data_IF_560176051877
#
_entry.id   IF_560176051877
#
_cell.length_a   1.000
_cell.length_b   1.000
_cell.length_c   1.000
_cell.angle_alpha   90.00
_cell.angle_beta   90.00
_cell.angle_gamma   90.00
#
_symmetry.space_group_name_H-M   'P 1'
#
loop_
_entity.id
_entity.type
_entity.pdbx_description
1 polymer ?
#
# COMPACT_ATOMS: atom_id res chain seq x y z
N UNK A 1 27.65 -3.99 36.15
CA UNK A 1 27.42 -5.71 36.19
C UNK A 1 29.12 -5.57 36.45
N UNK A 2 29.27 -6.34 37.36
CA UNK A 2 30.70 -6.98 37.93
C UNK A 2 30.48 -8.60 37.67
N UNK A 3 31.71 -9.40 37.23
CA UNK A 3 31.63 -10.69 36.87
C UNK A 3 33.01 -11.14 37.49
N UNK A 4 32.32 -11.91 38.65
CA UNK A 4 33.46 -12.66 39.27
C UNK A 4 33.81 -14.08 39.27
N UNK A 5 34.91 -13.99 38.35
CA UNK A 5 35.44 -15.69 37.77
C UNK A 5 35.40 -16.96 39.14
N UNK A 6 35.06 -17.98 39.11
CA UNK A 6 35.56 -18.90 40.31
C UNK A 6 36.67 -18.82 40.36
N UNK A 7 37.23 -19.58 41.65
CA UNK A 7 38.69 -19.74 41.68
C UNK A 7 39.51 -20.93 41.08
N UNK A 8 40.10 -20.93 40.71
CA UNK A 8 40.96 -21.72 39.90
C UNK A 8 41.20 -22.11 38.39
N UNK A 9 39.76 -20.75 37.54
CA UNK A 9 39.19 -20.43 36.18
C UNK A 9 40.84 -19.74 35.50
N UNK A 10 40.77 -19.61 34.51
CA UNK A 10 41.63 -18.63 33.48
C UNK A 10 41.18 -17.18 34.24
N UNK A 11 41.71 -15.95 34.07
CA UNK A 11 40.99 -14.56 34.09
C UNK A 11 40.35 -14.54 33.08
N UNK A 12 39.11 -13.55 33.47
CA UNK A 12 38.48 -13.32 31.63
C UNK A 12 39.31 -12.64 31.42
N UNK A 13 39.58 -12.38 29.91
CA UNK A 13 41.05 -11.43 29.10
C UNK A 13 39.71 -10.51 28.46
N UNK A 14 40.56 -9.61 27.78
CA UNK A 14 39.95 -8.58 27.08
C UNK A 14 39.34 -9.51 25.76
N UNK A 15 39.78 -10.23 25.27
CA UNK A 15 39.31 -11.43 24.12
C UNK A 15 37.80 -12.25 24.43
N UNK A 16 38.15 -12.33 25.90
CA UNK A 16 36.86 -13.56 26.00
C UNK A 16 35.38 -12.41 26.33
N UNK A 17 35.53 -11.03 26.28
CA UNK A 17 34.27 -10.14 26.18
C UNK A 17 34.36 -9.55 25.25
N UNK A 18 33.24 -9.67 24.50
CA UNK A 18 32.17 -9.29 23.71
C UNK A 18 31.38 -7.63 24.09
N UNK A 19 31.45 -7.06 24.00
CA UNK A 19 30.64 -5.60 23.81
C UNK A 19 29.49 -5.78 22.77
N UNK A 20 28.20 -5.61 22.78
CA UNK A 20 27.86 -5.65 21.65
C UNK A 20 26.66 -4.12 22.50
N UNK A 21 27.06 -3.28 21.53
CA UNK A 21 26.23 -2.18 21.70
C UNK A 21 24.99 -2.35 21.06
N UNK A 22 23.66 -2.41 22.21
CA UNK A 22 22.39 -3.32 21.80
C UNK A 22 21.32 -2.08 22.25
N UNK A 23 20.57 -1.40 21.27
CA UNK A 23 19.49 -0.24 21.53
C UNK A 23 20.36 0.62 20.88
N UNK A 24 18.91 1.43 20.52
CA UNK A 24 18.82 2.28 19.25
C UNK A 24 18.59 3.76 19.93
N UNK A 25 19.51 5.04 20.14
CA UNK A 25 19.12 6.00 20.44
C UNK A 25 18.40 7.27 19.06
N UNK A 26 17.73 7.58 19.72
CA UNK A 26 16.93 8.77 18.47
C UNK A 26 16.81 10.16 19.35
N UNK A 27 16.64 11.19 18.36
CA UNK A 27 15.96 12.28 19.45
C UNK A 27 14.36 12.46 18.99
N UNK A 28 14.20 12.14 17.98
CA UNK A 28 13.18 12.07 17.21
C UNK A 28 12.73 10.50 16.28
N UNK A 29 11.51 9.84 16.43
CA UNK A 29 11.20 8.69 16.11
C UNK A 29 9.79 9.07 15.28
N UNK A 30 9.53 9.07 14.01
CA UNK A 30 8.75 9.22 13.16
C UNK A 30 8.19 7.07 12.61
N UNK A 31 6.84 7.52 13.22
CA UNK A 31 6.08 5.75 13.13
C UNK A 31 5.35 6.60 11.66
N UNK A 32 5.49 5.47 10.73
CA UNK A 32 4.21 5.49 9.56
C UNK A 32 3.40 4.07 9.40
N UNK A 33 1.98 4.55 9.17
CA UNK A 33 0.81 3.77 9.45
C UNK A 33 0.41 3.02 10.18
N UNK A 34 0.97 3.48 11.41
CA UNK A 34 0.76 2.46 12.96
C UNK A 34 -0.34 3.11 13.39
N UNK A 35 -1.38 2.24 14.09
CA UNK A 35 -2.79 2.97 15.25
C UNK A 35 -2.19 2.95 16.38
N UNK A 36 -1.68 2.35 16.67
CA UNK A 36 -1.03 2.11 17.94
C UNK A 36 0.45 1.45 18.08
N UNK A 37 1.22 1.59 19.28
CA UNK A 37 2.58 1.18 19.61
C UNK A 37 2.42 -0.36 19.43
N UNK A 38 1.45 -0.61 19.88
CA UNK A 38 1.70 -1.84 19.79
C UNK A 38 1.65 -2.73 18.67
N UNK A 39 1.24 -1.85 17.32
CA UNK A 39 0.87 -2.45 16.12
C UNK A 39 3.06 -2.44 15.42
N UNK A 40 3.70 -2.02 16.34
CA UNK A 40 5.35 -2.03 16.08
C UNK A 40 5.85 -2.81 16.60
N UNK A 41 5.08 -4.37 17.12
CA UNK A 41 5.39 -5.54 17.97
C UNK A 41 6.63 -5.41 18.75
N UNK A 42 7.17 -6.36 18.35
CA UNK A 42 8.76 -6.67 19.51
C UNK A 42 9.43 -5.62 19.32
N UNK A 43 9.32 -4.26 18.84
CA UNK A 43 10.52 -3.42 18.55
C UNK A 43 10.30 -2.54 19.69
N UNK A 44 8.64 -1.79 20.21
CA UNK A 44 8.19 -0.98 20.78
C UNK A 44 8.34 -2.03 22.36
N UNK A 45 8.34 -3.10 22.56
CA UNK A 45 8.89 -3.72 23.53
C UNK A 45 10.11 -4.02 24.15
N UNK A 46 11.19 -3.77 22.81
CA UNK A 46 12.56 -3.96 23.98
C UNK A 46 13.07 -3.10 23.62
N UNK A 47 12.62 -1.74 23.62
CA UNK A 47 13.06 -0.05 22.60
C UNK A 47 11.79 0.67 23.67
N UNK A 48 11.83 0.19 25.27
CA UNK A 48 10.63 1.19 25.60
C UNK A 48 11.37 2.91 25.67
N UNK A 49 12.77 2.99 25.62
CA UNK A 49 13.17 4.46 26.01
C UNK A 49 13.04 5.03 24.25
N UNK A 50 13.04 4.49 23.51
CA UNK A 50 12.88 5.27 22.59
C UNK A 50 11.71 5.54 21.85
N UNK A 51 10.61 4.49 22.32
CA UNK A 51 9.04 5.12 22.07
C UNK A 51 8.55 5.93 22.91
N UNK A 52 9.28 6.92 23.45
CA UNK A 52 8.60 7.96 24.56
C UNK A 52 7.79 8.80 23.60
N UNK A 53 6.47 9.22 24.18
CA UNK A 53 5.45 9.96 23.46
C UNK A 53 6.00 11.56 22.49
N UNK A 54 6.77 12.29 23.74
CA UNK A 54 7.39 13.75 23.33
C UNK A 54 8.58 13.23 22.16
N UNK A 55 8.80 12.53 21.84
CA UNK A 55 9.60 12.10 20.65
C UNK A 55 9.00 11.76 19.63
N UNK A 56 8.18 11.38 19.56
CA UNK A 56 6.93 10.65 18.32
C UNK A 56 5.88 11.97 17.83
N UNK A 57 6.39 11.38 16.32
CA UNK A 57 5.76 11.68 15.11
C UNK A 57 5.00 10.27 14.55
N UNK A 58 3.62 10.33 14.62
CA UNK A 58 3.32 8.99 14.17
C UNK A 58 1.81 9.78 12.45
N UNK A 59 2.51 9.31 11.85
CA UNK A 59 1.92 9.68 10.30
C UNK A 59 1.19 8.37 9.83
N UNK A 60 -0.23 8.58 9.97
CA UNK A 60 -0.90 7.67 9.68
C UNK A 60 -2.21 7.67 9.04
N UNK A 61 -3.22 6.99 7.84
CA UNK A 61 -4.68 6.65 7.13
C UNK A 61 -5.21 6.27 8.89
N UNK A 62 -4.78 5.19 9.79
CA UNK A 62 -4.80 4.61 10.77
C UNK A 62 -5.43 5.85 12.12
N UNK A 63 -6.75 6.08 13.13
CA UNK A 63 -6.91 6.76 13.91
C UNK A 63 -5.41 6.59 15.06
N UNK A 64 -4.62 6.86 15.67
CA UNK A 64 -3.71 6.49 16.46
C UNK A 64 -3.37 8.05 17.47
N UNK A 65 -3.22 8.09 18.38
CA UNK A 65 -3.02 9.19 19.88
C UNK A 65 -1.92 8.91 20.39
N UNK A 66 -0.67 8.00 19.68
CA UNK A 66 0.59 8.16 20.77
C UNK A 66 1.43 8.55 20.46
N UNK A 67 1.78 9.83 19.09
CA UNK A 67 3.25 10.78 19.13
C UNK A 67 2.43 11.99 20.02
N UNK A 68 3.59 12.62 20.10
CA UNK A 68 3.44 13.85 20.53
C UNK A 68 2.89 14.92 19.55
N UNK A 69 2.93 14.47 18.26
CA UNK A 69 2.78 15.16 16.85
C UNK A 69 1.65 13.75 16.23
N UNK A 70 0.18 14.09 15.93
CA UNK A 70 0.00 12.64 14.93
C UNK A 70 -1.10 13.45 13.85
N UNK A 71 -0.37 13.20 12.81
CA UNK A 71 -0.71 13.65 11.42
C UNK A 71 -1.77 12.46 10.98
N UNK A 72 -2.97 12.35 10.57
CA UNK A 72 -3.74 11.39 10.54
C UNK A 72 -4.96 12.02 9.85
N UNK A 73 -5.11 11.28 8.56
CA UNK A 73 -6.11 11.59 7.31
C UNK A 73 -6.96 9.54 7.15
N UNK A 74 -7.69 9.43 7.59
CA UNK A 74 -8.99 8.17 7.50
C UNK A 74 -9.37 8.25 6.17
N UNK A 75 -9.33 9.20 5.18
CA UNK A 75 -9.72 9.45 3.70
C UNK A 75 -8.72 8.78 3.22
N UNK A 76 -7.46 9.12 3.14
CA UNK A 76 -6.29 9.08 2.35
C UNK A 76 -5.20 7.48 2.77
N UNK A 77 -4.49 7.43 1.52
CA UNK A 77 -3.32 6.08 2.23
C UNK A 77 -2.56 6.66 3.04
N UNK A 78 -1.62 5.80 3.36
CA UNK A 78 0.06 6.55 4.09
C UNK A 78 0.61 7.01 3.12
N UNK A 79 0.20 6.73 1.62
CA UNK A 79 1.47 7.45 0.76
C UNK A 79 1.05 8.73 0.00
N UNK A 80 -0.36 8.59 0.07
CA UNK A 80 -0.95 10.19 -0.06
C UNK A 80 -0.36 10.95 0.88
N UNK A 81 -0.58 10.92 1.93
CA UNK A 81 -0.47 11.87 3.11
C UNK A 81 1.03 11.84 3.20
N UNK A 82 2.22 11.02 2.72
CA UNK A 82 3.78 11.46 2.61
C UNK A 82 4.14 11.98 1.54
N UNK A 83 3.09 12.21 -0.30
CA UNK A 83 3.14 12.61 -0.78
C UNK A 83 3.24 14.26 -0.68
N UNK A 84 2.02 14.80 0.07
CA UNK A 84 1.27 15.39 0.43
C UNK A 84 2.32 16.26 1.31
N UNK A 85 3.36 15.78 2.29
CA UNK A 85 4.07 16.19 3.59
C UNK A 85 5.10 16.58 2.84
N UNK A 86 5.74 15.73 1.73
CA UNK A 86 6.93 16.01 1.22
C UNK A 86 6.54 17.24 0.16
N UNK A 87 5.51 17.17 -0.70
CA UNK A 87 5.32 18.81 -1.11
C UNK A 87 5.64 19.86 -0.46
N UNK A 88 4.78 19.80 0.71
CA UNK A 88 4.42 20.80 1.95
C UNK A 88 5.30 21.31 2.62
N UNK A 89 6.45 20.52 2.65
CA UNK A 89 7.73 20.48 3.52
C UNK A 89 8.75 21.26 2.23
N UNK A 90 8.53 21.10 0.90
CA UNK A 90 9.79 21.06 0.04
C UNK A 90 10.71 20.22 0.23
N UNK A 91 10.14 19.44 0.10
CA UNK A 91 11.66 17.97 0.19
C UNK A 91 11.89 17.63 -1.18
N UNK A 92 13.06 16.86 -1.32
CA UNK A 92 13.59 16.42 -2.32
C UNK A 92 12.66 14.94 -2.55
N UNK A 93 12.03 15.43 -4.12
CA UNK A 93 11.11 14.19 -4.40
C UNK A 93 11.84 13.44 -5.59
N UNK A 94 12.70 12.59 -5.46
CA UNK A 94 13.22 11.78 -6.90
C UNK A 94 12.55 10.67 -7.76
N UNK A 95 12.40 10.04 -8.64
CA UNK A 95 11.83 9.43 -9.12
C UNK A 95 11.83 8.09 -8.74
N UNK A 96 12.18 7.55 -8.02
CA UNK A 96 12.38 6.19 -7.42
C UNK A 96 11.70 6.76 -5.94
N UNK A 97 11.98 7.68 -5.11
CA UNK A 97 10.84 7.73 -4.18
C UNK A 97 9.17 8.20 -4.92
N UNK A 98 9.28 8.30 -5.73
CA UNK A 98 8.10 8.73 -6.29
C UNK A 98 7.19 7.35 -7.39
N UNK A 99 8.23 6.64 -7.59
CA UNK A 99 7.58 5.49 -8.01
C UNK A 99 7.57 4.20 -6.64
N UNK A 100 8.05 4.71 -5.74
CA UNK A 100 7.54 3.68 -4.14
C UNK A 100 6.29 4.76 -3.76
N UNK A 101 6.36 5.54 -4.07
CA UNK A 101 5.07 6.39 -3.14
C UNK A 101 3.72 5.72 -4.18
N UNK A 102 4.35 6.03 -5.67
CA UNK A 102 2.47 5.75 -6.47
C UNK A 102 2.16 3.96 -6.15
N UNK A 103 3.54 3.62 -6.14
CA UNK A 103 3.32 1.58 -5.71
C UNK A 103 2.13 1.44 -4.30
N UNK A 104 2.79 2.63 -3.53
CA UNK A 104 1.87 2.46 -2.37
C UNK A 104 0.58 2.94 -2.29
N UNK A 105 0.10 3.95 -3.15
CA UNK A 105 -0.96 4.20 -3.32
C UNK A 105 -2.08 3.65 -4.16
N UNK A 106 -1.43 3.08 -5.28
CA UNK A 106 -1.68 1.66 -6.19
C UNK A 106 -2.16 0.79 -5.25
N UNK A 107 -1.42 -0.14 -4.14
CA UNK A 107 -1.64 -0.94 -3.55
C UNK A 107 -2.75 -0.46 -2.10
N UNK A 108 -3.15 0.50 -2.23
CA UNK A 108 -3.84 0.89 -1.09
C UNK A 108 -5.33 1.02 -1.75
N UNK A 109 -5.19 2.00 -3.13
CA UNK A 109 -6.64 1.99 -3.70
C UNK A 109 -7.15 0.56 -4.64
N UNK A 110 -6.29 -0.87 -4.58
CA UNK A 110 -6.74 -1.61 -5.81
C UNK A 110 -6.51 -1.48 -6.99
N UNK A 111 -5.41 -0.79 -7.17
CA UNK A 111 -5.17 -0.54 -8.97
C UNK A 111 -5.65 0.84 -9.06
N UNK A 112 -6.22 2.03 -8.15
CA UNK A 112 -7.16 2.90 -8.34
C UNK A 112 -8.26 2.78 -9.03
N UNK A 113 -9.04 1.50 -8.50
CA UNK A 113 -10.33 1.14 -8.43
C UNK A 113 -11.40 1.13 -7.31
N UNK A 114 -10.85 1.31 -5.92
CA UNK A 114 -11.80 1.50 -4.55
C UNK A 114 -12.68 2.45 -4.65
N UNK A 115 -13.58 2.03 -4.20
CA UNK A 115 -14.98 3.25 -4.42
C UNK A 115 -14.23 4.56 -3.51
N UNK A 116 -13.40 4.54 -2.74
CA UNK A 116 -12.91 5.84 -1.58
C UNK A 116 -11.68 6.65 -2.09
N UNK A 117 -11.29 6.85 -3.22
CA UNK A 117 -10.55 7.15 -3.99
C UNK A 117 -11.27 8.83 -4.03
N UNK A 118 -10.44 9.46 -3.85
CA UNK A 118 -10.68 11.23 -3.61
C UNK A 118 -9.87 12.06 -4.87
N UNK A 119 -10.07 13.57 -4.80
CA UNK A 119 -9.62 14.14 -5.34
C UNK A 119 -7.76 14.33 -5.05
N UNK A 120 -8.08 14.32 -3.70
CA UNK A 120 -6.42 14.20 -3.34
C UNK A 120 -5.74 13.11 -3.98
N UNK A 121 -6.40 11.73 -3.94
CA UNK A 121 -5.42 10.87 -4.46
C UNK A 121 -5.06 10.90 -5.79
N UNK A 122 -5.33 11.66 -6.71
CA UNK A 122 -5.23 12.27 -8.38
C UNK A 122 -4.32 13.21 -7.59
N UNK A 123 -4.41 13.98 -6.67
CA UNK A 123 -3.48 15.38 -7.15
C UNK A 123 -2.35 14.82 -6.30
N UNK A 124 -2.23 13.58 -5.53
CA UNK A 124 -1.12 13.08 -4.75
C UNK A 124 -0.05 12.75 -6.05
N UNK A 125 -1.32 11.55 -6.89
CA UNK A 125 -0.46 10.89 -8.52
C UNK A 125 0.06 12.00 -9.20
N UNK A 126 -0.62 13.50 -9.80
CA UNK A 126 -0.35 14.53 -10.51
C UNK A 126 1.16 14.75 -9.90
N UNK A 127 1.54 14.93 -8.91
CA UNK A 127 2.56 15.55 -7.79
C UNK A 127 3.51 14.64 -8.69
N UNK A 128 3.57 13.14 -8.51
CA UNK A 128 4.63 11.83 -7.94
C UNK A 128 4.75 11.85 -10.09
N UNK A 129 4.00 12.00 -10.90
CA UNK A 129 3.79 11.71 -12.10
C UNK A 129 5.12 13.18 -12.41
N UNK A 130 5.04 14.27 -12.21
CA UNK A 130 5.93 15.44 -12.09
C UNK A 130 7.01 15.36 -11.83
N UNK A 131 7.33 14.33 -10.94
CA UNK A 131 8.49 13.90 -10.62
C UNK A 131 9.13 12.94 -11.70
N UNK A 132 8.52 12.59 -12.27
CA UNK A 132 8.81 11.14 -13.15
C UNK A 132 8.06 9.93 -12.65
N UNK A 133 7.36 9.65 -11.61
CA UNK A 133 7.16 8.21 -11.30
C UNK A 133 6.27 7.99 -12.73
N UNK A 134 6.46 6.74 -13.16
CA UNK A 134 5.05 5.42 -13.90
C UNK A 134 4.48 4.64 -13.43
N UNK A 135 3.34 4.08 -14.01
CA UNK A 135 2.45 3.07 -13.79
C UNK A 135 2.67 2.49 -13.65
N UNK A 136 3.59 0.98 -13.63
CA UNK A 136 3.61 -0.58 -13.92
C UNK A 136 2.57 -0.93 -14.38
N UNK A 137 2.38 -1.41 -15.77
CA UNK A 137 1.11 -1.88 -16.07
C UNK A 137 1.65 -3.48 -15.70
N UNK A 138 0.91 -4.37 -15.15
CA UNK A 138 1.71 -5.82 -15.08
C UNK A 138 1.57 -6.68 -17.16
N UNK A 139 2.77 -6.24 -16.82
CA UNK A 139 3.30 -7.25 -18.55
C UNK A 139 2.46 -8.66 -18.28
N UNK A 140 0.98 -8.55 -19.22
CA UNK A 140 0.61 -9.55 -19.04
C UNK A 140 1.50 -10.31 -20.05
N UNK A 141 1.84 -11.91 -20.14
CA UNK A 141 2.40 -12.50 -20.99
C UNK A 141 1.69 -12.47 -22.08
N UNK A 142 2.05 -12.16 -23.36
CA UNK A 142 1.03 -12.79 -24.95
C UNK A 142 1.47 -13.84 -24.63
N UNK A 143 0.10 -14.14 -24.15
CA UNK A 143 -0.60 -15.58 -23.89
C UNK A 143 -0.57 -16.18 -25.76
N UNK A 144 0.51 -16.80 -26.44
CA UNK A 144 0.20 -17.72 -27.80
C UNK A 144 -0.71 -17.95 -27.66
N UNK A 145 -1.89 -17.85 -28.13
CA UNK A 145 -2.74 -18.45 -29.08
C UNK A 145 -2.44 -19.59 -29.17
N UNK A 146 -3.34 -20.42 -28.13
CA UNK A 146 -3.11 -22.16 -28.44
C UNK A 146 -4.49 -22.20 -29.29
N UNK A 147 -4.08 -22.42 -31.06
CA UNK A 147 -4.95 -22.78 -32.08
C UNK A 147 -5.68 -24.17 -31.34
N UNK A 148 -7.10 -24.41 -31.42
CA UNK A 148 -7.83 -25.99 -31.31
C UNK A 148 -7.83 -26.13 -31.89
N UNK A 149 -7.25 -26.77 -32.58
CA UNK A 149 -7.49 -27.40 -34.30
C UNK A 149 -8.67 -28.69 -33.66
N UNK A 150 -9.02 -29.16 -33.05
CA UNK A 150 -10.13 -29.55 -32.90
C UNK A 150 -11.76 -28.81 -32.21
N UNK A 151 -11.72 -27.51 -32.77
CA UNK A 151 -12.95 -27.13 -32.16
C UNK A 151 -14.10 -27.14 -33.84
N UNK A 152 -15.12 -28.17 -33.67
CA UNK A 152 -15.81 -28.58 -34.39
C UNK A 152 -16.15 -26.87 -35.07
N UNK A 153 -15.90 -26.94 -36.09
CA UNK A 153 -16.65 -25.46 -37.39
C UNK A 153 -18.16 -26.05 -37.18
N UNK A 154 -19.17 -25.17 -36.48
CA UNK A 154 -19.99 -25.19 -36.76
C UNK A 154 -20.63 -24.54 -37.98
N UNK A 155 -20.93 -25.17 -39.26
CA UNK A 155 -21.03 -24.23 -40.40
C UNK A 155 -22.33 -24.27 -40.25
N UNK A 156 -22.73 -22.65 -39.47
CA UNK A 156 -24.26 -22.12 -39.74
C UNK A 156 -25.27 -21.99 -41.48
N UNK A 157 -24.12 -22.53 -42.11
CA UNK A 157 -24.60 -22.37 -43.90
C UNK A 157 -25.72 -23.03 -44.10
N UNK A 158 -26.86 -23.33 -42.70
CA UNK A 158 -28.18 -23.31 -42.93
C UNK A 158 -28.57 -22.17 -42.80
N UNK A 159 -29.17 -20.89 -43.40
CA UNK A 159 -30.02 -19.87 -43.11
C UNK A 159 -31.40 -20.53 -41.57
N UNK A 160 -30.72 -19.88 -40.63
CA UNK A 160 -32.31 -20.22 -39.83
C UNK A 160 -33.50 -20.05 -40.44
N UNK A 161 -34.32 -20.53 -40.22
CA UNK A 161 -35.74 -20.20 -40.64
C UNK A 161 -36.28 -18.75 -39.94
N UNK A 162 -36.23 -17.50 -40.73
CA UNK A 162 -36.47 -16.51 -40.42
C UNK A 162 -38.36 -16.80 -39.86
N UNK A 163 -38.83 -17.31 -38.56
CA UNK A 163 -40.23 -17.14 -38.19
C UNK A 163 -40.77 -16.15 -38.71
N UNK A 164 -41.89 -16.79 -39.13
CA UNK A 164 -42.86 -15.77 -39.87
C UNK A 164 -43.43 -14.75 -39.26
N UNK A 165 -43.96 -14.83 -37.80
CA UNK A 165 -44.22 -13.92 -36.60
C UNK A 165 -43.09 -12.84 -36.57
N UNK A 166 -41.95 -12.98 -37.03
CA UNK A 166 -41.44 -11.78 -36.98
C UNK A 166 -41.75 -10.56 -38.05
N UNK A 167 -42.13 -11.15 -39.36
CA UNK A 167 -42.73 -10.46 -40.40
C UNK A 167 -43.86 -9.65 -40.65
N UNK A 168 -44.31 -10.02 -38.88
CA UNK A 168 -45.61 -9.04 -38.86
C UNK A 168 -45.50 -8.39 -38.16
N UNK A 169 -46.68 -7.21 -37.89
CA UNK A 169 -46.28 -5.71 -37.58
C UNK A 169 -46.59 -6.28 -36.16
N UNK A 170 -46.17 -6.10 -35.08
CA UNK A 170 -46.08 -5.94 -33.40
C UNK A 170 -47.40 -4.94 -33.10
N UNK A 171 -48.39 -5.13 -33.57
CA UNK A 171 -49.20 -4.11 -32.44
C UNK A 171 -49.17 -3.87 -31.06
N UNK A 172 -48.78 -3.33 -29.99
CA UNK A 172 -49.12 -3.42 -28.85
C UNK A 172 -50.32 -3.08 -28.24
N UNK A 173 -50.97 -3.79 -27.61
CA UNK A 173 -51.70 -3.69 -26.45
C UNK A 173 -51.57 -3.29 -25.04
N UNK A 174 -51.66 -2.28 -24.72
CA UNK A 174 -51.03 -1.76 -23.42
C UNK A 174 -52.56 -2.25 -22.61
N UNK A 175 -52.47 -2.73 -21.42
CA UNK A 175 -53.29 -3.21 -20.65
C UNK A 175 -53.72 -1.92 -19.71
N UNK A 176 -54.70 -1.65 -19.79
CA UNK A 176 -55.46 -1.01 -18.82
C UNK A 176 -55.71 -1.39 -17.41
N UNK A 177 -54.73 -1.52 -16.48
CA UNK A 177 -55.37 -1.46 -15.08
C UNK A 177 -56.14 -0.68 -14.74
N UNK A 178 -57.96 -0.70 -14.56
CA UNK A 178 -58.04 -0.15 -13.76
C UNK A 178 -57.99 -0.68 -12.22
#
# INVERSE_FOLDING_TARGET
MIINPRTGVAPVTEKDVTFSYSGAVADLVIILGASDLRDLGALAERENTLFVQDKIINISSQVGSFGAVNLTDPASSNSELITALIKELSLPLDIDIANNLMQGIEAATSGLSAPNLTADTFEALAILYRAGARRQTATIPVREAKIVADMPIIDNTTPASIKEDWLQPKIFKGSKSN
#
